data_IF_246423284940
#
_entry.id   IF_246423284940
#
_cell.length_a   1.000
_cell.length_b   1.000
_cell.length_c   1.000
_cell.angle_alpha   90.00
_cell.angle_beta   90.00
_cell.angle_gamma   90.00
#
_symmetry.space_group_name_H-M   'P 1'
#
loop_
_entity.id
_entity.type
_entity.pdbx_description
1 polymer ?
#
# COMPACT_ATOMS: atom_id res chain seq x y z
N UNK A 1 14.00 22.15 -11.81
CA UNK A 1 12.71 22.12 -11.76
C UNK A 1 11.47 21.34 -12.42
N UNK A 2 11.50 20.20 -12.21
CA UNK A 2 10.73 19.07 -13.59
C UNK A 2 9.86 19.51 -13.36
N UNK A 3 9.06 20.59 -14.21
CA UNK A 3 7.74 20.35 -14.34
C UNK A 3 7.20 19.25 -15.09
N UNK A 4 6.50 18.51 -14.20
CA UNK A 4 5.31 17.32 -14.72
C UNK A 4 4.51 17.82 -15.60
N UNK A 5 4.15 17.65 -16.50
CA UNK A 5 3.00 18.26 -17.26
C UNK A 5 1.84 17.03 -17.16
N UNK A 6 0.74 17.51 -16.46
CA UNK A 6 -0.29 16.80 -15.41
C UNK A 6 -1.41 16.86 -16.58
N UNK A 7 -1.18 15.64 -17.03
CA UNK A 7 -2.35 15.09 -17.87
C UNK A 7 -3.51 14.99 -17.14
N UNK A 8 -4.41 16.01 -17.07
CA UNK A 8 -5.96 16.24 -16.71
C UNK A 8 -6.35 15.60 -15.27
N UNK A 9 -5.94 14.62 -14.70
CA UNK A 9 -6.55 13.92 -13.74
C UNK A 9 -5.16 13.81 -12.58
N UNK A 10 -6.44 14.02 -11.57
CA UNK A 10 -5.56 14.26 -9.92
C UNK A 10 -5.12 13.42 -9.62
N UNK A 11 -3.96 12.93 -9.01
CA UNK A 11 -3.39 11.31 -8.37
C UNK A 11 -4.59 10.84 -7.35
N UNK A 12 -5.14 9.94 -7.75
CA UNK A 12 -6.11 9.55 -6.92
C UNK A 12 -5.36 9.03 -5.33
N UNK A 13 -5.88 9.37 -4.03
CA UNK A 13 -5.39 8.72 -2.55
C UNK A 13 -6.07 7.70 -2.55
N UNK A 14 -5.76 6.63 -2.13
CA UNK A 14 -6.54 5.39 -1.66
C UNK A 14 -6.24 5.07 -0.73
N UNK A 15 -6.75 4.69 0.53
CA UNK A 15 -6.67 3.50 2.30
C UNK A 15 -7.32 2.24 1.86
N UNK A 16 -7.11 1.44 1.59
CA UNK A 16 -7.60 -0.02 1.81
C UNK A 16 -7.10 -0.61 3.23
N UNK A 17 -7.83 -0.64 4.51
CA UNK A 17 -7.12 -1.61 5.39
C UNK A 17 -8.32 -1.37 6.50
N UNK A 18 -8.27 -1.65 7.91
CA UNK A 18 -8.86 -1.71 9.25
C UNK A 18 -9.78 -0.50 9.15
N UNK A 19 -11.02 -0.82 9.20
CA UNK A 19 -12.24 0.10 9.67
C UNK A 19 -12.08 0.88 10.69
N UNK A 20 -10.88 0.87 12.03
CA UNK A 20 -10.44 1.90 12.62
C UNK A 20 -9.69 3.24 11.85
N UNK A 21 -8.85 3.00 10.94
CA UNK A 21 -7.97 4.39 10.20
C UNK A 21 -8.95 4.32 9.43
N UNK A 22 -10.36 4.18 8.83
CA UNK A 22 -10.73 4.64 7.56
C UNK A 22 -11.16 5.82 7.54
N UNK A 23 -11.41 6.19 8.55
CA UNK A 23 -12.05 7.72 9.35
C UNK A 23 -11.48 8.65 9.41
N UNK A 24 -10.27 8.33 9.52
CA UNK A 24 -8.97 9.12 9.64
C UNK A 24 -8.01 9.74 8.24
N UNK A 25 -8.37 8.24 7.83
CA UNK A 25 -7.89 8.86 5.81
C UNK A 25 -9.13 9.86 5.35
N UNK A 26 -10.16 9.24 5.66
CA UNK A 26 -11.41 10.22 4.88
C UNK A 26 -11.13 11.30 4.92
N UNK A 27 -10.86 11.91 6.23
CA UNK A 27 -10.48 13.57 6.65
C UNK A 27 -9.65 14.13 6.01
N UNK A 28 -8.31 13.31 5.44
CA UNK A 28 -7.25 14.33 5.18
C UNK A 28 -7.99 13.97 3.13
N UNK A 29 -8.93 13.36 2.49
CA UNK A 29 -8.82 13.24 1.11
C UNK A 29 -8.95 12.10 0.92
N UNK A 30 -8.50 11.10 1.21
CA UNK A 30 -8.47 10.07 0.61
C UNK A 30 -9.92 8.88 0.59
N UNK A 31 -9.91 8.28 -0.66
CA UNK A 31 -11.41 7.09 -0.99
C UNK A 31 -10.58 5.91 -0.17
N UNK A 32 -11.57 5.44 0.67
CA UNK A 32 -11.29 4.87 1.93
C UNK A 32 -11.78 3.47 1.96
N UNK A 33 -11.60 2.10 1.65
CA UNK A 33 -12.13 0.93 1.97
C UNK A 33 -11.89 0.34 3.41
N UNK A 34 -13.08 0.15 4.30
CA UNK A 34 -12.81 -0.60 5.54
C UNK A 34 -12.96 -2.00 5.35
N UNK A 35 -12.22 -2.66 6.26
CA UNK A 35 -11.95 -4.48 5.76
C UNK A 35 -12.15 -4.33 4.18
N UNK A 36 -11.37 -4.20 3.61
CA UNK A 36 -11.67 -4.65 1.68
C UNK A 36 -11.16 -5.90 1.74
N UNK A 37 -11.78 -7.16 0.98
CA UNK A 37 -11.16 -8.04 0.81
C UNK A 37 -10.24 -8.47 -0.59
N UNK A 38 -9.35 -9.41 -0.67
CA UNK A 38 -8.18 -9.42 -1.57
C UNK A 38 -9.05 -9.14 -3.33
N UNK A 39 -10.18 -9.80 -3.32
CA UNK A 39 -11.04 -9.38 -4.78
C UNK A 39 -11.41 -8.05 -4.99
N UNK A 40 -11.90 -7.30 -3.93
CA UNK A 40 -12.14 -5.41 -3.97
C UNK A 40 -10.91 -4.84 -4.04
N UNK A 41 -9.80 -5.00 -3.82
CA UNK A 41 -8.03 -4.74 -4.00
C UNK A 41 -7.53 -5.41 -5.49
N UNK A 42 -8.04 -6.81 -5.90
CA UNK A 42 -7.43 -6.71 -7.44
C UNK A 42 -8.41 -6.27 -8.57
N UNK A 43 -9.94 -6.09 -7.90
CA UNK A 43 -10.84 -5.24 -8.76
C UNK A 43 -10.51 -3.22 -8.78
N UNK A 44 -10.03 -3.39 -7.91
CA UNK A 44 -9.46 -1.40 -7.88
C UNK A 44 -8.43 -1.12 -8.72
N UNK A 45 -7.24 -2.34 -8.34
CA UNK A 45 -5.98 -2.67 -9.25
C UNK A 45 -6.03 -2.26 -10.72
N UNK A 46 -7.22 -3.55 -10.73
CA UNK A 46 -7.53 -3.89 -12.39
C UNK A 46 -8.25 -2.14 -12.75
N UNK A 47 -9.13 -1.82 -12.32
CA UNK A 47 -9.84 -0.90 -12.85
C UNK A 47 -8.44 0.19 -12.84
N UNK A 48 -7.57 1.09 -12.03
CA UNK A 48 -6.43 1.92 -12.48
C UNK A 48 -5.91 1.63 -13.41
N UNK A 49 -5.20 0.13 -13.63
CA UNK A 49 -4.54 0.05 -14.64
C UNK A 49 -5.76 0.08 -16.08
N UNK A 50 -6.43 -0.11 -16.34
CA UNK A 50 -7.08 -0.02 -17.35
C UNK A 50 -7.46 1.54 -17.59
N UNK A 51 -7.48 2.10 -16.73
CA UNK A 51 -7.97 3.44 -16.67
C UNK A 51 -6.85 4.32 -17.00
N UNK A 52 -5.32 3.97 -16.35
CA UNK A 52 -3.91 4.09 -16.62
C UNK A 52 -4.49 5.77 -15.72
N UNK A 53 -4.64 5.43 -14.67
CA UNK A 53 -4.93 6.44 -13.67
C UNK A 53 -3.56 6.31 -12.29
N UNK A 54 -2.99 7.23 -12.35
CA UNK A 54 -2.27 7.79 -11.19
C UNK A 54 -2.92 7.48 -9.89
N UNK A 55 -2.18 6.42 -8.92
CA UNK A 55 -2.64 6.18 -7.61
C UNK A 55 -1.55 6.36 -6.88
N UNK A 56 -1.94 7.03 -5.59
CA UNK A 56 -1.08 6.74 -4.39
C UNK A 56 -2.42 5.57 -3.65
N UNK A 57 -1.15 4.38 -3.22
CA UNK A 57 -2.23 3.65 -2.11
C UNK A 57 -1.87 3.14 -0.88
N UNK A 58 -1.89 3.33 0.01
CA UNK A 58 -2.15 2.60 1.23
C UNK A 58 -2.36 1.59 1.78
N UNK A 59 -1.92 0.70 1.96
CA UNK A 59 -2.51 -0.77 2.70
C UNK A 59 -2.43 -1.21 4.18
N UNK A 60 -3.87 -1.40 4.44
CA UNK A 60 -3.46 -1.73 5.46
C UNK A 60 -2.71 -3.59 5.80
N UNK A 61 -2.21 -3.77 6.92
CA UNK A 61 -1.10 -4.87 7.20
C UNK A 61 -1.98 -6.26 6.42
N UNK A 62 -2.97 -6.80 6.79
CA UNK A 62 -3.58 -7.93 6.13
C UNK A 62 -3.68 -7.46 4.70
N UNK A 63 -4.03 -6.46 4.36
CA UNK A 63 -4.25 -6.30 2.70
C UNK A 63 -2.92 -6.11 2.16
N UNK A 64 -2.19 -5.63 2.45
CA UNK A 64 -0.78 -5.49 2.21
C UNK A 64 -0.16 -7.24 2.09
N UNK A 65 -0.24 -7.78 2.86
CA UNK A 65 -0.15 -9.32 3.30
C UNK A 65 -0.66 -10.28 2.16
N UNK A 66 -1.97 -10.37 1.72
CA UNK A 66 -2.66 -10.86 0.52
C UNK A 66 -1.71 -11.46 -0.48
N UNK A 67 -2.36 -12.98 -0.89
CA UNK A 67 -1.62 -13.37 -1.89
C UNK A 67 -2.28 -12.93 -3.76
N UNK A 68 -2.56 -11.27 -3.32
CA UNK A 68 -2.83 -11.11 -5.01
C UNK A 68 -1.27 -10.95 -5.55
N UNK A 69 -1.73 -11.73 -6.72
CA UNK A 69 -1.19 -11.76 -8.16
C UNK A 69 -0.61 -10.45 -8.78
N UNK A 70 -1.88 -9.19 -8.77
CA UNK A 70 -1.63 -8.48 -9.56
C UNK A 70 -1.21 -7.40 -8.85
N UNK A 71 -0.98 -7.52 -7.18
CA UNK A 71 -0.49 -6.11 -6.06
C UNK A 71 1.04 -6.69 -6.31
N UNK A 72 1.29 -8.20 -6.47
CA UNK A 72 3.02 -8.20 -6.50
C UNK A 72 3.35 -7.67 -8.03
N UNK A 73 2.72 -8.05 -9.05
CA UNK A 73 3.31 -7.06 -10.55
C UNK A 73 2.98 -5.83 -10.36
N UNK A 74 2.06 -5.11 -9.28
CA UNK A 74 2.31 -3.89 -9.55
C UNK A 74 3.64 -3.49 -8.71
N UNK A 75 3.86 -3.60 -7.94
CA UNK A 75 4.92 -3.45 -6.80
C UNK A 75 6.40 -4.08 -8.13
N UNK A 76 6.64 -4.49 -8.75
CA UNK A 76 7.49 -5.04 -9.48
C UNK A 76 7.94 -3.99 -10.13
N UNK A 77 6.63 -3.62 -11.02
CA UNK A 77 6.60 -2.76 -12.36
C UNK A 77 6.99 -1.34 -12.30
N UNK A 78 5.98 -0.92 -10.98
CA UNK A 78 6.19 0.38 -10.68
C UNK A 78 5.68 1.02 -11.82
N UNK A 79 6.04 2.66 -11.57
CA UNK A 79 5.71 3.56 -12.45
C UNK A 79 3.90 4.50 -11.95
N UNK A 80 2.99 4.44 -12.34
CA UNK A 80 2.28 5.63 -11.84
C UNK A 80 1.39 4.89 -10.67
N UNK A 81 1.07 3.99 -10.38
CA UNK A 81 0.63 3.61 -9.17
C UNK A 81 1.89 3.18 -7.88
N UNK A 82 1.98 4.10 -6.85
CA UNK A 82 2.75 3.87 -5.98
C UNK A 82 1.90 3.12 -4.60
N UNK A 83 2.09 2.05 -4.22
CA UNK A 83 1.75 1.48 -3.14
C UNK A 83 2.79 1.43 -1.68
N UNK A 84 2.65 1.53 -0.82
CA UNK A 84 2.88 1.57 0.67
C UNK A 84 1.87 0.31 1.93
N UNK A 85 2.28 0.20 2.69
CA UNK A 85 1.99 -0.36 3.99
C UNK A 85 2.16 0.22 4.72
N UNK A 86 1.23 0.46 5.78
CA UNK A 86 1.20 0.47 7.37
C UNK A 86 0.96 -0.72 7.99
N UNK A 87 1.47 -0.55 9.15
CA UNK A 87 1.40 -1.82 10.16
C UNK A 87 0.47 -1.98 10.82
N UNK A 88 0.05 -2.69 11.56
CA UNK A 88 -0.92 -3.07 12.26
C UNK A 88 -1.06 -2.45 13.49
N UNK A 89 -2.48 -1.33 13.70
CA UNK A 89 -2.91 -0.89 15.11
C UNK A 89 -2.55 -2.00 16.12
N UNK A 90 -2.85 -3.40 16.28
CA UNK A 90 -2.95 -4.24 16.90
C UNK A 90 -1.75 -4.45 17.18
N UNK A 91 -0.69 -4.94 16.73
CA UNK A 91 1.05 -5.01 17.20
C UNK A 91 1.90 -4.00 16.47
N UNK A 92 1.61 -2.90 16.53
CA UNK A 92 2.63 -1.75 15.94
C UNK A 92 4.08 -2.15 15.74
N UNK A 93 4.87 -2.60 17.16
CA UNK A 93 6.20 -3.03 16.92
C UNK A 93 6.39 -4.50 16.07
N UNK A 94 5.45 -4.79 15.60
CA UNK A 94 5.28 -6.29 14.65
C UNK A 94 5.31 -6.29 13.39
N UNK A 95 5.99 -5.22 12.88
CA UNK A 95 5.84 -4.61 11.33
C UNK A 95 7.05 -5.05 10.44
N UNK A 96 6.48 -6.33 9.47
CA UNK A 96 7.10 -6.75 9.05
C UNK A 96 6.80 -6.77 7.45
N UNK A 97 7.76 -5.99 6.81
CA UNK A 97 7.61 -5.40 4.89
C UNK A 97 8.65 -6.57 4.46
N UNK A 98 8.38 -5.96 3.04
CA UNK A 98 9.45 -7.33 1.69
C UNK A 98 10.58 -7.08 2.17
N UNK A 99 10.99 -5.92 2.79
CA UNK A 99 12.56 -5.25 2.66
C UNK A 99 13.19 -6.56 4.02
N UNK A 100 12.60 -6.79 4.66
CA UNK A 100 12.78 -7.20 6.02
C UNK A 100 13.57 -8.72 5.82
N UNK A 101 13.17 -9.51 4.79
CA UNK A 101 13.40 -11.28 4.73
C UNK A 101 14.95 -10.75 3.84
N UNK A 102 14.92 -10.04 3.09
CA UNK A 102 16.02 -9.25 2.26
C UNK A 102 16.95 -8.63 3.15
N UNK A 103 16.82 -7.97 4.10
CA UNK A 103 17.90 -7.59 5.16
C UNK A 103 18.67 -8.35 6.13
N UNK A 104 17.75 -9.21 6.33
CA UNK A 104 18.25 -10.65 7.40
C UNK A 104 18.97 -11.73 6.80
N UNK A 105 18.58 -11.53 5.13
CA UNK A 105 19.69 -12.70 4.43
C UNK A 105 21.17 -11.86 3.82
N UNK A 106 20.94 -10.19 4.30
CA UNK A 106 22.11 -9.86 3.83
C UNK A 106 22.48 -9.16 5.14
N UNK A 107 22.52 -9.00 6.21
CA UNK A 107 23.26 -8.92 7.42
C UNK A 107 23.27 -10.12 8.35
N UNK A 108 22.89 -11.14 8.27
CA UNK A 108 23.34 -12.41 8.76
C UNK A 108 23.10 -12.15 9.87
N UNK A 109 21.28 -12.20 9.99
CA UNK A 109 20.46 -12.14 11.76
C UNK A 109 19.18 -11.18 11.58
N UNK A 110 18.64 -11.61 12.97
CA UNK A 110 17.17 -11.17 13.04
C UNK A 110 17.61 -9.69 13.68
N UNK A 111 16.54 -9.09 12.49
CA UNK A 111 16.44 -7.68 12.48
C UNK A 111 15.89 -7.38 14.10
N UNK A 112 16.58 -6.90 14.80
CA UNK A 112 16.54 -5.97 16.22
C UNK A 112 15.67 -4.77 15.71
N UNK A 113 14.17 -4.79 15.46
CA UNK A 113 13.47 -3.42 15.42
C UNK A 113 13.80 -2.79 16.95
N UNK A 114 14.30 -2.06 17.50
CA UNK A 114 14.54 -1.11 18.47
C UNK A 114 13.40 -0.90 19.44
N UNK A 115 13.14 -1.37 20.60
CA UNK A 115 12.37 -1.36 21.68
C UNK A 115 12.76 -0.15 22.23
N UNK A 116 12.30 1.17 22.32
CA UNK A 116 12.70 2.89 22.84
C UNK A 116 11.32 2.84 24.03
#
# INVERSE_FOLDING_TARGET
MIHIEDNNHPTRMIFMGEAALTDGFKLIGFETWADPTQEMLDQQLADLLRQREKAFIILGHKVASCDSQLLKRIRAEGGYIVITQIPSLSEPDNFQCEIDDRLQQLLGGELQYGQE
#
